data_IF_442645364351
#
_entry.id   IF_442645364351
#
_cell.length_a   1.000
_cell.length_b   1.000
_cell.length_c   1.000
_cell.angle_alpha   90.00
_cell.angle_beta   90.00
_cell.angle_gamma   90.00
#
_symmetry.space_group_name_H-M   'P 1'
#
loop_
_entity.id
_entity.type
_entity.pdbx_description
1 polymer ?
#
# COMPACT_ATOMS: atom_id res chain seq x y z
N UNK A 1 -33.04 -44.94 -26.54
CA UNK A 1 -31.68 -44.05 -27.29
C UNK A 1 -31.79 -42.66 -27.21
N UNK A 2 -33.14 -41.94 -26.62
CA UNK A 2 -33.07 -40.36 -26.23
C UNK A 2 -32.22 -40.46 -24.88
N UNK A 3 -32.93 -41.28 -23.87
CA UNK A 3 -32.26 -41.08 -22.53
C UNK A 3 -30.43 -40.82 -22.14
N UNK A 4 -29.87 -41.44 -23.09
CA UNK A 4 -28.66 -41.41 -22.99
C UNK A 4 -28.26 -40.41 -23.67
N UNK A 5 -29.01 -39.55 -24.26
CA UNK A 5 -28.27 -38.17 -25.56
C UNK A 5 -28.39 -36.85 -24.28
N UNK A 6 -29.89 -37.08 -23.52
CA UNK A 6 -30.27 -36.48 -22.59
C UNK A 6 -29.05 -35.99 -21.19
N UNK A 7 -28.80 -37.58 -20.59
CA UNK A 7 -27.96 -37.70 -19.99
C UNK A 7 -26.55 -37.07 -20.36
N UNK A 8 -26.24 -37.08 -21.88
CA UNK A 8 -24.81 -36.72 -22.06
C UNK A 8 -24.80 -35.09 -22.26
N UNK A 9 -26.18 -34.43 -22.83
CA UNK A 9 -26.15 -32.79 -22.57
C UNK A 9 -26.06 -32.73 -21.23
N UNK A 10 -26.60 -33.06 -20.27
CA UNK A 10 -26.64 -32.88 -19.15
C UNK A 10 -25.58 -32.63 -18.34
N UNK A 11 -24.52 -33.71 -18.52
CA UNK A 11 -23.00 -33.62 -17.87
C UNK A 11 -22.40 -32.76 -18.43
N UNK A 12 -22.80 -32.46 -19.92
CA UNK A 12 -21.66 -31.30 -20.91
C UNK A 12 -21.81 -29.93 -20.51
N UNK A 13 -23.19 -29.66 -19.85
CA UNK A 13 -23.57 -28.67 -19.46
C UNK A 13 -22.83 -28.43 -17.59
N UNK A 14 -23.29 -29.43 -16.94
CA UNK A 14 -22.61 -29.25 -15.77
C UNK A 14 -21.10 -29.08 -15.65
N UNK A 15 -19.98 -29.57 -16.78
CA UNK A 15 -18.75 -29.30 -17.16
C UNK A 15 -18.57 -28.06 -17.17
N UNK A 16 -19.36 -27.56 -18.10
CA UNK A 16 -19.34 -26.22 -18.76
C UNK A 16 -19.39 -24.98 -17.86
N UNK A 17 -20.61 -25.80 -16.51
CA UNK A 17 -20.89 -24.34 -15.97
C UNK A 17 -19.72 -24.65 -14.72
N UNK A 18 -19.16 -25.75 -14.20
CA UNK A 18 -18.34 -25.26 -13.13
C UNK A 18 -16.68 -25.09 -13.81
N UNK A 19 -16.59 -24.91 -14.99
CA UNK A 19 -15.31 -24.02 -15.59
C UNK A 19 -15.54 -22.86 -15.82
N UNK A 20 -16.91 -22.43 -15.86
CA UNK A 20 -17.40 -20.98 -15.74
C UNK A 20 -17.30 -20.31 -14.40
N UNK A 21 -17.33 -21.30 -12.86
CA UNK A 21 -17.42 -20.79 -11.77
C UNK A 21 -15.66 -20.60 -11.50
N UNK A 22 -15.09 -21.68 -12.17
CA UNK A 22 -13.94 -21.71 -11.93
C UNK A 22 -12.94 -20.62 -12.13
N UNK A 23 -13.39 -19.97 -13.56
CA UNK A 23 -12.51 -18.68 -13.97
C UNK A 23 -13.04 -17.95 -13.67
N UNK A 24 -14.78 -17.67 -13.07
CA UNK A 24 -15.14 -16.48 -12.41
C UNK A 24 -14.15 -16.03 -11.09
N UNK A 25 -13.43 -17.47 -10.23
CA UNK A 25 -12.73 -17.41 -9.31
C UNK A 25 -11.02 -16.12 -9.51
N UNK A 26 -10.93 -16.18 -10.87
CA UNK A 26 -10.23 -15.10 -11.32
C UNK A 26 -9.89 -13.98 -11.81
N UNK A 27 -11.79 -13.29 -11.83
CA UNK A 27 -12.30 -12.41 -11.84
C UNK A 27 -12.47 -11.36 -10.67
N UNK A 28 -11.59 -10.39 -10.44
CA UNK A 28 -12.18 -9.49 -9.34
C UNK A 28 -12.65 -8.20 -10.14
N UNK A 29 -13.37 -7.32 -9.42
CA UNK A 29 -13.95 -5.89 -9.39
C UNK A 29 -13.48 -4.91 -8.97
N UNK A 30 -12.84 -3.89 -10.06
CA UNK A 30 -12.23 -2.87 -9.40
C UNK A 30 -13.70 -1.70 -9.74
N UNK A 31 -13.76 -1.07 -8.64
CA UNK A 31 -15.06 -0.56 -8.69
C UNK A 31 -15.39 0.78 -8.77
N UNK A 32 -14.01 1.27 -9.15
CA UNK A 32 -13.62 2.52 -9.94
C UNK A 32 -12.40 3.20 -10.47
N UNK A 33 -12.16 3.66 -11.46
CA UNK A 33 -10.85 3.93 -11.89
C UNK A 33 -10.52 4.96 -10.87
N UNK A 34 -8.70 4.24 -10.26
CA UNK A 34 -7.93 4.57 -9.23
C UNK A 34 -6.41 5.15 -8.88
N UNK A 35 -5.92 5.49 -8.72
CA UNK A 35 -4.58 5.30 -8.82
C UNK A 35 -4.43 4.73 -7.77
N UNK A 36 -2.83 3.76 -7.87
CA UNK A 36 -2.32 3.21 -7.06
C UNK A 36 -0.67 3.98 -7.04
N UNK A 37 -0.10 3.69 -5.63
CA UNK A 37 1.49 3.33 -5.34
C UNK A 37 1.81 2.34 -5.13
N UNK A 38 2.81 2.20 -5.94
CA UNK A 38 3.83 1.17 -5.96
C UNK A 38 4.82 1.70 -5.49
N UNK A 39 5.35 1.00 -4.33
CA UNK A 39 6.61 1.24 -3.85
C UNK A 39 7.66 0.00 -4.20
N UNK A 40 8.39 0.68 -5.00
CA UNK A 40 9.29 -0.71 -5.00
C UNK A 40 10.83 -0.11 -4.58
N UNK A 41 11.34 0.67 -3.50
CA UNK A 41 11.76 1.00 -2.65
C UNK A 41 12.68 0.02 -2.21
N UNK A 42 14.15 -0.68 -1.93
CA UNK A 42 14.15 -1.35 -1.36
C UNK A 42 14.43 -0.76 0.23
N UNK A 43 14.71 -2.38 0.78
CA UNK A 43 14.73 -2.25 2.48
C UNK A 43 15.88 -1.10 2.66
N UNK A 44 15.02 -0.27 3.41
CA UNK A 44 15.69 0.72 4.49
C UNK A 44 16.20 0.31 5.24
N UNK A 45 17.72 0.48 5.86
CA UNK A 45 18.59 -0.20 6.98
C UNK A 45 18.41 1.11 7.95
N UNK A 46 16.98 1.17 8.76
CA UNK A 46 16.96 1.96 10.02
C UNK A 46 18.07 1.64 11.47
N UNK A 47 19.05 2.21 10.73
CA UNK A 47 20.70 1.93 12.01
C UNK A 47 20.59 2.49 13.35
N UNK A 48 19.83 3.66 13.14
CA UNK A 48 19.40 4.84 14.09
C UNK A 48 18.62 4.63 14.85
N UNK A 49 17.41 3.77 14.25
CA UNK A 49 16.31 3.51 14.89
C UNK A 49 15.95 2.18 15.24
N UNK A 50 16.51 1.21 16.02
CA UNK A 50 16.48 0.25 15.83
C UNK A 50 15.46 -0.91 16.13
N UNK A 51 14.61 -0.15 16.77
CA UNK A 51 13.04 -0.41 16.85
C UNK A 51 12.09 -0.10 15.63
N UNK A 52 12.04 0.70 14.97
CA UNK A 52 11.15 0.54 13.60
C UNK A 52 11.90 -0.51 12.86
N UNK A 53 10.74 -1.56 12.28
CA UNK A 53 11.10 -2.61 11.51
C UNK A 53 11.27 -2.13 10.36
N UNK A 54 9.96 -1.59 9.78
CA UNK A 54 9.55 -0.79 8.70
C UNK A 54 8.73 0.14 8.62
N UNK A 55 8.90 1.23 7.47
CA UNK A 55 7.89 2.08 6.66
C UNK A 55 7.93 2.18 5.54
N UNK A 56 6.39 1.33 4.96
CA UNK A 56 6.66 1.09 3.64
C UNK A 56 4.93 1.71 3.08
N UNK A 57 4.27 1.55 1.92
CA UNK A 57 3.53 1.72 1.56
C UNK A 57 2.65 0.55 1.36
N UNK A 58 1.31 0.45 1.51
CA UNK A 58 0.52 -1.11 1.35
C UNK A 58 -0.48 -0.87 0.46
N UNK A 59 -0.89 -1.18 -0.51
CA UNK A 59 -1.59 -1.73 -1.55
C UNK A 59 -3.00 -0.54 -1.85
N UNK A 60 -2.34 0.13 -1.99
CA UNK A 60 -3.05 1.93 -2.63
C UNK A 60 -2.86 3.06 -1.64
N UNK A 61 -2.22 3.25 -1.04
CA UNK A 61 -1.91 4.65 -0.57
C UNK A 61 -1.64 5.09 1.19
N UNK A 62 -2.05 3.65 1.94
CA UNK A 62 -1.81 3.89 3.23
C UNK A 62 -0.16 3.60 3.47
N UNK A 63 -0.05 4.50 4.66
CA UNK A 63 1.58 4.39 5.15
C UNK A 63 1.09 3.14 6.33
N UNK A 64 2.13 2.25 6.27
CA UNK A 64 2.76 1.17 6.88
C UNK A 64 3.79 1.56 8.08
N UNK A 65 3.56 1.24 9.34
CA UNK A 65 4.29 1.63 10.13
C UNK A 65 4.74 0.24 11.08
N UNK A 66 5.93 -0.38 10.85
CA UNK A 66 5.58 -1.67 11.47
C UNK A 66 6.99 -1.41 12.75
N UNK A 67 6.64 -1.44 14.28
CA UNK A 67 7.92 -1.41 15.15
C UNK A 67 7.57 -2.36 16.07
N UNK A 68 8.73 -2.78 16.91
CA UNK A 68 9.34 -3.93 17.66
C UNK A 68 8.69 -3.84 19.46
N UNK A 69 8.50 -2.68 19.64
CA UNK A 69 8.13 -2.01 20.82
C UNK A 69 7.72 -1.11 20.61
N UNK A 70 5.75 -1.18 21.26
CA UNK A 70 5.04 0.61 21.59
C UNK A 70 5.91 1.40 22.42
N UNK A 71 6.16 2.57 21.77
CA UNK A 71 7.15 3.88 21.42
C UNK A 71 5.88 4.83 21.72
N UNK A 72 5.90 5.86 22.88
CA UNK A 72 5.07 6.93 23.26
C UNK A 72 5.52 7.83 23.09
N UNK A 73 6.96 8.04 22.46
CA UNK A 73 7.77 9.16 21.90
C UNK A 73 8.00 9.45 21.06
N UNK A 74 7.45 8.48 19.39
CA UNK A 74 7.45 8.81 18.50
C UNK A 74 6.34 9.42 17.77
N UNK A 75 6.17 10.48 16.78
CA UNK A 75 5.26 11.10 16.65
C UNK A 75 5.57 11.36 15.02
N UNK A 76 4.67 11.17 14.20
CA UNK A 76 4.49 11.17 12.99
C UNK A 76 4.22 12.66 12.68
N UNK A 77 5.07 13.03 12.22
CA UNK A 77 5.20 15.05 12.74
C UNK A 77 4.79 15.00 10.40
N UNK A 78 5.46 14.91 9.36
CA UNK A 78 4.81 14.74 8.60
C UNK A 78 5.26 14.22 7.16
N UNK A 79 4.97 14.29 6.00
CA UNK A 79 4.90 13.53 4.73
C UNK A 79 5.22 14.83 3.93
N UNK A 80 6.35 14.64 3.03
CA UNK A 80 6.49 15.18 1.92
C UNK A 80 6.46 14.24 0.53
N UNK A 81 5.85 15.36 -0.77
CA UNK A 81 5.96 14.63 -1.99
C UNK A 81 6.72 15.39 -2.17
N UNK A 82 7.86 14.99 -3.02
CA UNK A 82 8.80 15.28 -4.01
C UNK A 82 9.02 15.03 -5.64
N UNK A 83 9.07 15.84 -6.72
CA UNK A 83 9.33 15.38 -8.08
C UNK A 83 10.94 15.52 -7.78
N UNK A 84 11.97 15.04 -8.34
CA UNK A 84 12.98 15.53 -8.33
C UNK A 84 13.68 16.11 -7.10
N UNK A 85 13.83 17.36 -6.31
CA UNK A 85 14.09 18.01 -5.31
C UNK A 85 13.46 18.74 -4.81
N UNK A 86 12.22 18.67 -5.88
CA UNK A 86 10.86 20.15 -5.82
C UNK A 86 9.94 19.17 -4.76
N UNK A 87 9.56 19.85 -3.25
CA UNK A 87 8.59 19.80 -2.54
C UNK A 87 7.14 20.20 -3.27
N UNK A 88 6.39 18.80 -3.99
CA UNK A 88 5.29 19.70 -4.47
C UNK A 88 3.70 19.21 -3.89
N UNK A 89 4.19 18.94 -2.72
CA UNK A 89 2.94 18.74 -1.58
C UNK A 89 3.61 18.08 -0.43
N UNK A 90 2.59 18.86 0.98
CA UNK A 90 3.19 18.30 2.08
C UNK A 90 2.08 18.27 3.17
N UNK A 91 1.91 17.17 3.73
CA UNK A 91 0.81 16.31 4.45
C UNK A 91 1.27 16.46 5.92
N UNK A 92 0.57 17.97 6.48
CA UNK A 92 0.98 17.71 8.28
C UNK A 92 0.26 16.77 8.78
N UNK A 93 1.02 15.89 9.73
CA UNK A 93 -0.08 15.13 10.52
C UNK A 93 0.05 15.21 12.38
N UNK A 94 1.28 15.23 12.78
CA UNK A 94 1.35 15.58 14.29
C UNK A 94 0.78 14.99 14.86
N UNK A 95 0.46 13.39 14.69
CA UNK A 95 0.18 12.37 15.86
C UNK A 95 0.97 11.61 16.56
N UNK A 96 0.60 11.14 17.18
CA UNK A 96 1.78 9.89 18.25
C UNK A 96 1.75 8.63 17.31
N UNK A 97 2.72 7.84 17.26
CA UNK A 97 2.91 6.65 15.84
C UNK A 97 1.57 5.52 17.03
N UNK A 98 1.30 5.53 17.94
CA UNK A 98 0.59 4.64 18.98
C UNK A 98 -0.77 4.96 18.66
N UNK A 99 -1.29 6.77 18.52
CA UNK A 99 -2.94 7.35 17.92
C UNK A 99 -3.24 6.66 16.41
N UNK A 100 -2.11 6.21 15.82
CA UNK A 100 -2.69 6.22 14.36
C UNK A 100 -3.30 4.52 14.31
N UNK A 101 -3.79 3.88 13.51
CA UNK A 101 -5.13 3.20 13.56
C UNK A 101 -4.52 1.90 13.25
N UNK A 102 -4.88 1.02 13.87
CA UNK A 102 -4.38 -0.38 14.06
C UNK A 102 -4.42 -1.22 12.82
N UNK A 103 -3.39 -1.83 11.95
CA UNK A 103 -3.19 -2.35 11.25
C UNK A 103 -3.15 -3.95 11.25
N UNK A 104 -4.62 -4.64 11.32
CA UNK A 104 -4.37 -6.11 11.70
C UNK A 104 -4.28 -6.60 13.17
N UNK A 105 -3.37 -7.60 13.35
CA UNK A 105 -3.01 -8.02 14.29
C UNK A 105 -1.42 -8.22 14.57
N UNK A 106 -1.13 -7.70 15.84
CA UNK A 106 0.38 -7.75 15.93
C UNK A 106 0.53 -9.62 16.21
N UNK A 107 2.09 -9.47 15.67
CA UNK A 107 2.59 -10.54 15.36
C UNK A 107 3.98 -11.20 15.89
N UNK A 108 4.42 -12.26 16.30
CA UNK A 108 5.89 -12.33 17.13
C UNK A 108 6.44 -12.62 15.24
N UNK A 109 7.95 -11.65 15.31
CA UNK A 109 9.16 -12.05 14.40
C UNK A 109 9.18 -13.17 14.53
N UNK A 110 9.86 -14.03 13.38
CA UNK A 110 10.55 -14.84 13.26
C UNK A 110 11.44 -15.39 14.21
N UNK A 111 12.10 -14.80 14.49
CA UNK A 111 13.03 -15.19 16.29
C UNK A 111 12.59 -15.28 17.14
N UNK A 112 10.96 -15.51 17.34
CA UNK A 112 10.29 -15.69 18.60
C UNK A 112 10.25 -14.30 19.84
N UNK A 113 10.70 -13.67 19.76
CA UNK A 113 11.54 -12.63 21.09
C UNK A 113 10.75 -11.47 20.69
N UNK A 114 10.37 -10.77 19.27
CA UNK A 114 9.78 -9.31 19.41
C UNK A 114 8.37 -9.56 18.68
N UNK A 115 8.03 -8.51 19.18
CA UNK A 115 5.89 -8.44 18.96
C UNK A 115 6.17 -6.77 18.14
N UNK A 116 5.77 -7.63 17.30
CA UNK A 116 5.73 -6.42 15.98
C UNK A 116 3.76 -5.79 16.20
N UNK A 117 4.50 -4.38 16.22
CA UNK A 117 3.19 -3.37 16.29
C UNK A 117 3.05 -3.36 14.83
N UNK A 118 2.14 -2.93 14.41
CA UNK A 118 1.83 -2.53 12.99
C UNK A 118 0.64 -1.56 13.43
N UNK A 119 0.89 -0.16 12.86
CA UNK A 119 0.02 1.02 12.72
C UNK A 119 -0.02 1.62 10.75
N UNK A 120 -1.43 2.29 10.55
CA UNK A 120 -1.28 2.66 9.34
C UNK A 120 -1.81 3.94 9.76
N UNK A 121 -1.78 5.05 8.39
CA UNK A 121 -1.99 6.08 8.31
C UNK A 121 -2.27 6.63 6.52
N UNK A 122 -3.85 6.23 6.48
CA UNK A 122 -4.17 6.32 5.48
C UNK A 122 -4.35 7.82 4.32
N UNK A 123 -3.28 8.11 3.32
CA UNK A 123 -2.97 8.86 2.56
C UNK A 123 -3.83 9.68 1.76
N UNK A 124 -4.19 8.10 0.69
CA UNK A 124 -5.17 8.07 -0.54
C UNK A 124 -5.77 9.61 -0.49
N UNK A 125 -6.74 10.11 0.14
CA UNK A 125 -6.94 11.36 0.19
C UNK A 125 -6.46 12.58 -0.03
N UNK A 126 -5.91 12.54 0.92
CA UNK A 126 -4.84 13.71 0.40
C UNK A 126 -3.68 14.16 -0.15
N UNK A 127 -3.45 12.67 -0.41
CA UNK A 127 -2.29 12.38 -1.72
C UNK A 127 -3.28 12.70 -2.92
N UNK A 128 -4.34 12.50 -3.54
CA UNK A 128 -5.41 12.91 -4.48
C UNK A 128 -5.56 14.51 -4.75
N UNK A 129 -5.35 14.70 -3.73
CA UNK A 129 -5.32 16.47 -3.49
C UNK A 129 -4.42 16.71 -3.90
N UNK A 130 -3.29 16.38 -3.29
CA UNK A 130 -1.89 16.97 -4.28
C UNK A 130 -1.75 16.85 -5.27
N UNK A 131 -1.66 15.42 -6.15
CA UNK A 131 -2.03 15.30 -7.32
C UNK A 131 -3.14 15.98 -8.28
N UNK A 132 -4.14 16.35 -7.68
CA UNK A 132 -5.52 16.85 -8.20
C UNK A 132 -5.33 18.24 -8.44
N UNK A 133 -4.79 19.21 -7.29
CA UNK A 133 -4.55 20.34 -7.50
C UNK A 133 -3.00 20.99 -8.75
N UNK A 134 -2.87 19.58 -8.95
CA UNK A 134 -1.16 20.25 -10.08
C UNK A 134 -1.80 19.01 -11.26
N UNK A 135 -2.73 18.84 -11.72
CA UNK A 135 -3.09 17.95 -12.65
C UNK A 135 -1.84 17.60 -13.61
N UNK A 136 -1.48 19.14 -14.06
CA UNK A 136 -0.36 18.83 -14.74
C UNK A 136 1.43 18.36 -13.76
N UNK A 137 1.10 17.73 -13.02
CA UNK A 137 2.23 17.30 -12.04
C UNK A 137 2.36 15.93 -12.59
N UNK A 138 0.70 15.12 -13.28
CA UNK A 138 1.01 13.68 -13.65
C UNK A 138 1.76 13.65 -14.76
N UNK A 139 1.40 14.52 -15.70
CA UNK A 139 1.82 14.31 -17.06
C UNK A 139 3.53 14.99 -17.29
N UNK A 140 4.01 15.81 -16.16
CA UNK A 140 5.28 15.80 -15.78
C UNK A 140 6.30 14.88 -15.37
N UNK A 141 5.41 13.68 -15.01
CA UNK A 141 6.49 12.46 -14.13
C UNK A 141 6.94 11.40 -14.87
N UNK A 142 8.20 11.89 -15.88
CA UNK A 142 9.15 10.55 -16.31
C UNK A 142 8.90 9.58 -15.53
N UNK A 143 8.33 8.88 -16.30
CA UNK A 143 8.12 7.40 -15.90
C UNK A 143 6.76 6.96 -14.50
N UNK A 144 6.57 8.00 -14.45
CA UNK A 144 5.12 8.64 -12.64
C UNK A 144 6.40 8.22 -11.46
N UNK A 145 7.40 7.92 -11.69
CA UNK A 145 8.17 8.01 -10.47
C UNK A 145 8.23 9.80 -9.48
N UNK A 146 8.05 9.17 -8.01
CA UNK A 146 8.33 10.19 -7.07
C UNK A 146 8.92 10.07 -5.99
N UNK A 147 9.23 10.80 -5.39
CA UNK A 147 9.94 10.92 -3.93
C UNK A 147 8.74 10.79 -2.75
N UNK A 148 9.20 10.21 -1.74
CA UNK A 148 8.31 10.64 -0.40
C UNK A 148 8.98 10.70 0.39
N UNK A 149 9.39 11.70 1.38
CA UNK A 149 10.11 12.22 2.73
C UNK A 149 8.98 11.99 3.67
N UNK A 150 9.87 10.99 4.99
CA UNK A 150 8.74 10.89 5.86
C UNK A 150 9.21 11.02 7.33
N UNK A 151 8.53 12.35 7.92
CA UNK A 151 9.44 12.81 8.85
C UNK A 151 8.69 11.91 9.99
N UNK A 152 9.65 11.41 11.20
CA UNK A 152 9.15 10.95 11.96
C UNK A 152 10.40 11.36 13.33
N UNK A 153 9.56 12.30 14.33
CA UNK A 153 9.89 12.79 15.19
C UNK A 153 10.23 12.07 16.62
N UNK A 154 11.40 12.04 17.31
CA UNK A 154 11.35 12.14 18.78
C UNK A 154 11.39 12.81 19.76
N UNK A 155 10.20 12.82 20.36
CA UNK A 155 9.80 13.63 21.84
C UNK A 155 10.65 14.04 22.89
N UNK A 156 11.32 12.60 22.92
CA UNK A 156 12.30 12.80 24.09
C UNK A 156 13.44 13.32 24.02
N UNK A 157 13.76 12.97 22.57
CA UNK A 157 15.21 13.45 22.27
C UNK A 157 14.99 15.01 21.43
N UNK A 158 14.05 15.31 20.96
CA UNK A 158 13.69 16.39 20.31
C UNK A 158 14.17 16.18 18.85
N UNK A 159 14.75 15.50 18.21
CA UNK A 159 15.85 15.11 16.74
C UNK A 159 14.26 14.30 15.96
N UNK A 160 14.32 14.59 14.62
CA UNK A 160 13.86 14.62 13.77
C UNK A 160 14.37 13.91 12.29
N UNK A 161 14.01 12.30 12.28
CA UNK A 161 14.65 11.63 11.32
C UNK A 161 13.48 11.58 10.32
N UNK A 162 14.50 11.35 8.99
CA UNK A 162 13.53 11.25 7.52
C UNK A 162 13.84 9.81 6.79
N UNK A 163 13.27 9.52 6.65
CA UNK A 163 12.79 8.33 6.26
C UNK A 163 12.31 8.70 4.42
N UNK A 164 13.14 8.27 4.01
CA UNK A 164 13.00 9.08 2.14
C UNK A 164 13.06 7.50 1.78
N UNK A 165 11.53 7.48 0.70
CA UNK A 165 11.55 6.44 -0.36
C UNK A 165 11.38 7.12 -1.39
N UNK A 166 12.44 6.59 -2.55
CA UNK A 166 13.15 7.05 -3.45
C UNK A 166 12.48 6.64 -4.77
N UNK A 167 11.69 5.44 -4.54
CA UNK A 167 11.56 4.57 -5.52
C UNK A 167 9.98 4.09 -5.65
N UNK A 168 9.17 5.07 -5.69
CA UNK A 168 7.75 4.82 -5.74
C UNK A 168 7.01 5.47 -7.07
N UNK A 169 6.33 4.57 -7.41
CA UNK A 169 5.83 5.06 -8.86
C UNK A 169 4.17 5.23 -8.90
N UNK A 170 3.27 6.14 -9.58
CA UNK A 170 1.75 6.29 -9.24
C UNK A 170 1.28 5.12 -10.86
N UNK A 171 0.47 4.40 -10.17
CA UNK A 171 0.02 3.45 -11.40
C UNK A 171 -1.15 3.87 -11.29
N UNK A 172 -1.92 3.62 -12.70
CA UNK A 172 -3.29 4.46 -12.89
C UNK A 172 -3.91 2.93 -12.92
N UNK A 173 -5.10 2.60 -12.55
CA UNK A 173 -6.02 1.24 -12.58
C UNK A 173 -7.17 2.20 -12.60
N UNK A 174 -7.65 1.43 -13.94
CA UNK A 174 -9.06 1.47 -14.66
C UNK A 174 -9.84 0.47 -13.94
N UNK A 175 -11.16 1.04 -13.42
CA UNK A 175 -12.50 0.35 -12.86
C UNK A 175 -12.42 -0.62 -14.00
N UNK A 176 -13.59 -1.53 -13.26
CA UNK A 176 -13.80 -2.69 -14.20
C UNK A 176 -13.66 -3.85 -13.75
N UNK A 177 -14.07 -5.26 -14.55
CA UNK A 177 -13.37 -6.30 -14.77
C UNK A 177 -12.04 -6.70 -15.00
N UNK A 178 -11.64 -7.21 -13.98
CA UNK A 178 -9.57 -7.62 -13.86
C UNK A 178 -9.36 -8.97 -14.05
N UNK A 179 -8.77 -9.46 -14.79
CA UNK A 179 -8.65 -11.17 -14.87
C UNK A 179 -6.89 -11.10 -13.80
N UNK A 180 -7.02 -11.72 -12.63
CA UNK A 180 -5.54 -12.71 -12.31
C UNK A 180 -5.43 -13.61 -13.06
N UNK A 181 -4.17 -13.46 -13.29
CA UNK A 181 -3.35 -14.40 -13.64
C UNK A 181 -2.18 -14.86 -12.56
N UNK A 182 -2.40 -15.93 -11.75
CA UNK A 182 -1.33 -16.24 -11.13
C UNK A 182 -0.17 -16.79 -11.97
N UNK A 183 0.99 -16.22 -11.25
CA UNK A 183 2.60 -16.06 -11.86
C UNK A 183 2.98 -17.24 -11.84
N UNK A 184 2.90 -18.58 -12.36
CA UNK A 184 3.61 -19.95 -13.26
C UNK A 184 5.15 -19.43 -12.49
#
# INVERSE_FOLDING_TARGET
METKKVIKKMILITIFSLIIIFLLQFIYLVPENRYRISDQTQEIILEDYPELKEVSFMYSTDLLIEFYKKRDNLELEKINFRINDEVIGTIEINKNINDLENFGQTYTANNGKKVVIRKSYPLQKEFLRILGKNGEVYDSLEDGRFYIDIYIKDLKTNKTFVINRNNIFLEFESGGPKVFLPSI
#
